data_IF_036665649760
#
_entry.id   IF_036665649760
#
_cell.length_a   1.000
_cell.length_b   1.000
_cell.length_c   1.000
_cell.angle_alpha   90.00
_cell.angle_beta   90.00
_cell.angle_gamma   90.00
#
_symmetry.space_group_name_H-M   'P 1'
#
loop_
_entity.id
_entity.type
_entity.pdbx_description
1 polymer ?
#
# COMPACT_ATOMS: atom_id res chain seq x y z
N UNK A 1 -28.10 -6.15 -3.56
CA UNK A 1 -27.08 -5.60 -4.94
C UNK A 1 -27.13 -6.03 -6.15
N UNK A 2 -27.49 -5.13 -7.29
CA UNK A 2 -28.13 -6.29 -8.57
C UNK A 2 -26.09 -5.82 -8.92
N UNK A 3 -25.43 -6.30 -9.33
CA UNK A 3 -23.98 -5.82 -9.68
C UNK A 3 -24.00 -5.58 -11.45
N UNK A 4 -24.72 -6.68 -12.16
CA UNK A 4 -25.64 -6.21 -13.46
C UNK A 4 -25.79 -4.70 -13.53
N UNK A 5 -26.92 -3.92 -12.94
CA UNK A 5 -27.88 -3.21 -12.87
C UNK A 5 -26.89 -1.64 -12.69
N UNK A 6 -26.10 -1.64 -11.47
CA UNK A 6 -24.96 -1.11 -11.65
C UNK A 6 -23.94 -1.14 -12.82
N UNK A 7 -23.19 -1.93 -13.20
CA UNK A 7 -22.38 -2.45 -14.43
C UNK A 7 -23.25 -1.59 -15.88
N UNK A 8 -24.57 -1.46 -15.72
CA UNK A 8 -25.41 -1.16 -17.08
C UNK A 8 -25.09 0.62 -16.80
N UNK A 9 -25.48 0.97 -15.72
CA UNK A 9 -25.20 2.54 -15.19
C UNK A 9 -24.10 2.85 -15.96
N UNK A 10 -23.09 2.39 -15.89
CA UNK A 10 -21.72 2.50 -16.46
C UNK A 10 -21.27 2.46 -18.34
N UNK A 11 -22.64 1.41 -18.53
CA UNK A 11 -22.85 1.11 -20.36
C UNK A 11 -21.81 0.28 -20.70
N UNK A 12 -22.04 -0.60 -18.86
CA UNK A 12 -21.10 -2.03 -19.67
C UNK A 12 -21.91 -3.12 -19.95
N UNK A 13 -21.22 -4.05 -20.97
CA UNK A 13 -21.95 -4.90 -21.51
C UNK A 13 -21.68 -5.99 -20.27
N UNK A 14 -23.13 -6.51 -19.37
CA UNK A 14 -23.12 -7.64 -18.71
C UNK A 14 -23.70 -8.56 -18.99
N UNK A 15 -23.90 -8.88 -20.48
CA UNK A 15 -24.24 -10.15 -21.08
C UNK A 15 -23.86 -11.32 -20.86
N UNK A 16 -22.05 -11.25 -20.44
CA UNK A 16 -21.78 -12.13 -19.31
C UNK A 16 -21.84 -12.37 -18.33
N UNK A 17 -21.86 -12.87 -17.08
CA UNK A 17 -21.90 -12.72 -15.63
C UNK A 17 -20.27 -12.16 -15.19
N UNK A 18 -20.79 -11.16 -14.33
CA UNK A 18 -19.66 -10.52 -13.48
C UNK A 18 -18.87 -11.51 -13.27
N UNK A 19 -17.75 -11.38 -13.57
CA UNK A 19 -16.37 -12.45 -12.84
C UNK A 19 -15.83 -11.62 -11.20
N UNK A 20 -16.31 -12.41 -10.30
CA UNK A 20 -15.54 -11.71 -9.12
C UNK A 20 -14.63 -12.17 -8.68
N UNK A 21 -13.52 -10.81 -9.10
CA UNK A 21 -12.01 -10.73 -9.06
C UNK A 21 -11.52 -10.77 -7.18
N UNK A 22 -12.01 -10.95 -6.63
CA UNK A 22 -11.57 -10.61 -5.02
C UNK A 22 -12.73 -10.98 -3.98
N UNK A 23 -12.23 -11.98 -3.21
CA UNK A 23 -13.63 -12.69 -2.49
C UNK A 23 -14.17 -11.38 -1.39
N UNK A 24 -13.21 -10.64 -0.94
CA UNK A 24 -13.92 -10.05 0.34
C UNK A 24 -14.26 -8.64 0.10
N UNK A 25 -14.30 -7.89 -1.06
CA UNK A 25 -15.05 -6.75 -1.39
C UNK A 25 -15.44 -6.56 -2.98
N UNK A 26 -16.17 -6.33 -3.26
CA UNK A 26 -17.32 -6.31 -4.71
C UNK A 26 -16.29 -5.71 -5.59
N UNK A 27 -14.91 -6.88 -6.41
CA UNK A 27 -14.55 -5.55 -7.50
C UNK A 27 -14.73 -7.15 -8.78
N UNK A 28 -15.20 -6.35 -9.60
CA UNK A 28 -15.81 -7.26 -10.65
C UNK A 28 -15.35 -7.16 -11.75
N UNK A 29 -14.62 -8.42 -12.78
CA UNK A 29 -14.54 -7.74 -14.73
C UNK A 29 -15.76 -8.49 -15.03
N UNK A 30 -15.64 -7.21 -16.41
CA UNK A 30 -16.84 -7.61 -17.16
C UNK A 30 -16.34 -6.98 -18.04
N UNK A 31 -16.19 -8.13 -19.43
CA UNK A 31 -15.11 -7.69 -20.41
C UNK A 31 -14.01 -7.15 -20.05
N UNK A 32 -13.78 -6.40 -20.35
CA UNK A 32 -12.32 -5.39 -20.78
C UNK A 32 -12.35 -4.47 -19.25
N UNK A 33 -13.10 -4.60 -18.62
CA UNK A 33 -13.30 -3.53 -17.51
C UNK A 33 -13.45 -4.10 -16.06
N UNK A 34 -12.88 -3.46 -14.90
CA UNK A 34 -12.83 -3.76 -13.51
C UNK A 34 -13.80 -2.88 -13.05
N UNK A 35 -15.37 -3.45 -12.70
CA UNK A 35 -16.06 -2.30 -11.88
C UNK A 35 -15.62 -2.62 -10.20
N UNK A 36 -15.24 -1.79 -9.42
CA UNK A 36 -15.12 -2.11 -8.13
C UNK A 36 -15.69 -0.79 -6.90
N UNK A 37 -16.45 -1.18 -6.06
CA UNK A 37 -17.07 -0.35 -4.78
C UNK A 37 -15.71 0.05 -4.13
N UNK A 38 -15.76 1.23 -4.25
CA UNK A 38 -14.56 2.43 -3.63
C UNK A 38 -15.22 2.63 -2.12
N UNK A 39 -13.81 3.27 -1.67
CA UNK A 39 -14.11 4.24 0.09
C UNK A 39 -14.71 5.34 -0.21
N UNK A 40 -13.53 6.45 -0.75
CA UNK A 40 -13.70 7.72 -0.87
C UNK A 40 -15.17 8.04 -1.23
N UNK A 41 -15.57 9.72 -0.43
CA UNK A 41 -16.42 10.78 -0.80
C UNK A 41 -16.75 11.03 -2.30
N UNK A 42 -17.84 11.01 -2.44
CA UNK A 42 -18.01 11.41 -4.12
C UNK A 42 -16.79 12.42 -4.74
N UNK A 43 -16.16 13.64 -3.79
CA UNK A 43 -15.54 15.03 -3.78
C UNK A 43 -14.33 14.03 -4.33
N UNK A 44 -13.84 13.50 -2.90
CA UNK A 44 -12.31 12.57 -3.13
C UNK A 44 -12.61 11.74 -4.35
N UNK A 45 -13.63 10.98 -4.81
CA UNK A 45 -13.02 10.27 -6.23
C UNK A 45 -12.98 10.77 -7.43
N UNK A 46 -13.62 11.81 -7.17
CA UNK A 46 -13.52 13.36 -8.43
C UNK A 46 -12.35 13.65 -8.48
N UNK A 47 -11.52 13.88 -7.34
CA UNK A 47 -10.07 14.04 -7.18
C UNK A 47 -9.25 13.58 -7.36
N UNK A 48 -9.70 12.39 -6.99
CA UNK A 48 -8.76 10.82 -7.18
C UNK A 48 -8.35 11.16 -9.21
N UNK A 49 -9.53 10.56 -9.43
CA UNK A 49 -9.83 10.40 -10.77
C UNK A 49 -8.91 11.78 -11.69
N UNK A 50 -8.78 12.39 -11.37
CA UNK A 50 -8.36 13.85 -11.76
C UNK A 50 -6.61 13.99 -11.28
N UNK A 51 -6.46 13.45 -10.45
CA UNK A 51 -4.90 13.15 -9.93
C UNK A 51 -4.57 12.08 -10.83
N UNK A 52 -5.07 11.20 -10.97
CA UNK A 52 -4.65 9.49 -12.17
C UNK A 52 -4.33 9.90 -13.12
N UNK A 53 -5.77 10.48 -13.69
CA UNK A 53 -5.37 11.10 -14.95
C UNK A 53 -4.53 12.03 -15.33
N UNK A 54 -3.83 13.11 -14.61
CA UNK A 54 -2.61 13.57 -14.24
C UNK A 54 -1.29 12.61 -14.44
N UNK A 55 -1.54 11.73 -13.82
CA UNK A 55 -0.26 11.00 -13.54
C UNK A 55 0.05 9.92 -14.61
N UNK A 56 -1.03 9.37 -15.17
CA UNK A 56 -1.14 8.91 -16.59
C UNK A 56 -1.05 10.04 -18.17
N UNK A 57 -1.02 11.17 -17.84
CA UNK A 57 -0.88 12.27 -18.72
C UNK A 57 0.83 12.15 -18.36
N UNK A 58 1.27 12.27 -17.31
CA UNK A 58 2.75 12.36 -17.51
C UNK A 58 3.37 11.02 -17.66
N UNK A 59 2.85 9.95 -18.50
CA UNK A 59 3.29 8.80 -18.31
C UNK A 59 3.85 7.74 -17.30
N UNK A 60 2.97 8.00 -16.35
CA UNK A 60 2.82 7.07 -15.37
C UNK A 60 2.33 5.52 -15.64
N UNK A 61 2.66 4.99 -15.47
CA UNK A 61 1.92 3.21 -15.63
C UNK A 61 1.29 2.83 -14.63
N UNK A 62 -0.19 3.70 -14.52
CA UNK A 62 -1.32 3.74 -13.10
C UNK A 62 -2.92 3.58 -14.43
N UNK A 63 -3.43 2.82 -13.63
CA UNK A 63 -5.02 2.92 -14.25
C UNK A 63 -5.38 4.15 -14.14
N UNK A 64 -6.26 4.28 -14.89
CA UNK A 64 -7.16 5.54 -14.47
C UNK A 64 -9.07 5.09 -14.66
N UNK A 65 -9.77 5.58 -13.76
CA UNK A 65 -11.20 5.57 -14.14
C UNK A 65 -11.54 6.01 -15.94
N UNK A 66 -12.38 4.74 -16.54
CA UNK A 66 -12.96 5.00 -17.54
C UNK A 66 -13.97 5.71 -17.92
N UNK A 67 -14.63 6.11 -16.91
CA UNK A 67 -16.36 7.07 -16.40
C UNK A 67 -16.08 7.46 -15.12
N UNK A 68 -16.69 8.90 -14.90
CA UNK A 68 -16.70 9.56 -14.03
C UNK A 68 -17.02 8.79 -12.72
N UNK A 69 -16.73 8.33 -11.54
CA UNK A 69 -17.33 7.78 -10.11
C UNK A 69 -18.69 8.16 -10.08
N UNK A 70 -19.52 7.28 -9.74
CA UNK A 70 -21.00 7.67 -9.36
C UNK A 70 -21.34 6.60 -8.31
N UNK A 71 -22.23 7.81 -7.61
CA UNK A 71 -22.70 7.23 -6.24
C UNK A 71 -24.02 6.45 -6.33
N UNK A 72 -23.77 4.70 -6.13
CA UNK A 72 -25.04 4.23 -6.42
C UNK A 72 -25.28 3.36 -5.33
N UNK A 73 -26.76 3.12 -4.63
CA UNK A 73 -27.10 2.55 -3.49
C UNK A 73 -26.51 2.96 -1.92
N UNK A 74 -25.89 3.85 -2.22
CA UNK A 74 -25.15 4.36 -1.15
C UNK A 74 -23.66 4.22 -0.90
N UNK A 75 -23.18 3.90 -1.87
CA UNK A 75 -21.63 3.25 -2.32
C UNK A 75 -21.02 4.28 -3.12
N UNK A 76 -19.87 4.17 -3.31
CA UNK A 76 -18.98 4.77 -4.48
C UNK A 76 -18.88 3.57 -5.23
N UNK A 77 -18.88 3.78 -6.45
CA UNK A 77 -18.55 3.28 -7.54
C UNK A 77 -17.69 3.50 -8.81
N UNK A 78 -16.49 2.75 -9.56
CA UNK A 78 -15.58 3.34 -10.28
C UNK A 78 -15.59 2.32 -11.29
N UNK A 79 -15.07 2.14 -12.55
CA UNK A 79 -14.53 1.24 -13.37
C UNK A 79 -13.23 2.00 -13.91
N UNK A 80 -12.63 0.67 -14.03
CA UNK A 80 -10.86 0.39 -14.51
C UNK A 80 -10.92 0.08 -15.67
N UNK A 81 -9.96 0.13 -16.70
CA UNK A 81 -9.69 -0.82 -17.90
C UNK A 81 -8.75 -1.98 -17.05
N UNK A 82 -9.39 -3.51 -17.21
CA UNK A 82 -8.80 -4.51 -17.05
C UNK A 82 -7.03 -4.51 -17.82
N UNK A 83 -6.34 -5.11 -16.70
CA UNK A 83 -4.88 -5.30 -17.20
C UNK A 83 -4.26 -6.46 -17.55
N UNK A 84 -4.03 -6.39 -18.57
CA UNK A 84 -3.80 -8.26 -18.50
C UNK A 84 -2.03 -7.72 -18.46
N UNK A 85 -1.64 -8.60 -17.74
CA UNK A 85 -0.48 -9.27 -17.85
C UNK A 85 0.00 -10.16 -16.49
N UNK A 86 1.51 -10.50 -16.00
CA UNK A 86 2.16 -11.15 -15.50
C UNK A 86 1.95 -10.68 -13.95
N UNK A 87 1.58 -11.57 -12.90
CA UNK A 87 1.86 -11.28 -11.35
C UNK A 87 3.54 -11.12 -11.18
N UNK A 88 4.03 -10.39 -9.76
CA UNK A 88 4.90 -10.52 -9.50
C UNK A 88 5.40 -11.92 -9.28
N UNK A 89 6.36 -12.33 -9.48
CA UNK A 89 7.31 -13.61 -9.34
C UNK A 89 8.53 -13.45 -8.65
N UNK A 90 9.15 -11.96 -7.88
CA UNK A 90 10.35 -12.64 -7.24
C UNK A 90 11.44 -12.10 -7.79
N UNK A 91 11.01 -11.62 -9.11
CA UNK A 91 12.81 -11.60 -9.93
C UNK A 91 13.16 -9.94 -9.85
N UNK A 92 14.41 -9.76 -9.52
CA UNK A 92 15.22 -8.82 -9.22
C UNK A 92 14.58 -7.77 -10.34
N UNK A 93 14.60 -7.45 -11.88
CA UNK A 93 13.94 -6.87 -12.79
C UNK A 93 12.73 -6.12 -12.65
N UNK A 94 12.11 -6.82 -12.17
CA UNK A 94 10.30 -7.13 -11.27
C UNK A 94 10.79 -5.67 -9.84
N UNK A 95 11.29 -6.06 -9.25
CA UNK A 95 11.66 -5.31 -7.66
C UNK A 95 12.04 -4.16 -8.46
N UNK A 96 13.09 -4.06 -9.12
CA UNK A 96 13.75 -2.47 -9.68
C UNK A 96 12.89 -1.81 -10.36
N UNK A 97 11.74 -2.32 -11.23
CA UNK A 97 10.79 -1.33 -11.84
C UNK A 97 9.41 -1.51 -11.09
N UNK A 98 9.13 -1.85 -10.31
CA UNK A 98 8.42 -1.56 -9.05
C UNK A 98 8.73 -0.05 -8.07
N UNK A 99 10.07 -0.17 -7.96
CA UNK A 99 10.45 1.07 -7.38
C UNK A 99 10.75 2.22 -8.14
N UNK A 100 11.38 1.68 -9.41
CA UNK A 100 11.26 3.15 -10.87
C UNK A 100 9.75 3.70 -10.56
N UNK A 101 8.62 2.70 -10.98
CA UNK A 101 7.25 3.02 -10.68
C UNK A 101 6.92 4.00 -9.53
N UNK A 102 6.89 3.61 -8.33
CA UNK A 102 7.31 4.81 -7.22
C UNK A 102 7.63 5.55 -7.32
N UNK A 103 9.24 5.92 -7.82
CA UNK A 103 9.84 6.69 -7.73
C UNK A 103 9.32 7.81 -8.89
N UNK A 104 8.69 7.43 -9.40
CA UNK A 104 8.19 8.25 -11.11
C UNK A 104 6.86 8.84 -10.47
N UNK A 105 6.28 7.76 -9.68
CA UNK A 105 5.11 8.64 -9.06
C UNK A 105 4.89 9.76 -8.04
N UNK A 106 6.27 9.60 -7.09
CA UNK A 106 5.96 10.63 -6.23
C UNK A 106 7.41 11.79 -6.72
N UNK A 107 8.03 11.56 -7.63
CA UNK A 107 8.26 12.63 -8.74
C UNK A 107 7.73 13.31 -9.24
N UNK A 108 6.35 12.99 -9.54
CA UNK A 108 5.99 13.55 -10.77
C UNK A 108 4.20 14.07 -9.72
N UNK A 109 4.27 13.73 -8.56
CA UNK A 109 2.94 14.37 -8.00
C UNK A 109 2.77 15.76 -7.50
N UNK A 110 2.12 15.98 -6.88
CA UNK A 110 2.10 17.57 -6.64
C UNK A 110 3.05 17.47 -4.94
N UNK A 111 3.35 18.45 -4.48
CA UNK A 111 4.13 18.24 -3.18
C UNK A 111 3.42 20.04 -2.80
N UNK A 112 3.01 21.06 -3.06
CA UNK A 112 2.47 21.82 -2.42
C UNK A 112 1.02 22.05 -2.09
N UNK A 113 -0.08 21.00 -2.45
CA UNK A 113 -1.03 20.94 -2.34
C UNK A 113 -1.55 19.37 -2.15
N UNK A 114 -2.27 18.81 -1.65
CA UNK A 114 -2.99 17.75 -1.42
C UNK A 114 -3.70 17.33 -2.54
N UNK A 115 -3.63 17.16 -3.56
CA UNK A 115 -4.93 17.47 -5.01
C UNK A 115 -6.00 16.78 -4.38
N UNK A 116 -6.63 17.35 -3.42
CA UNK A 116 -8.50 17.43 -3.32
C UNK A 116 -8.35 15.45 -2.22
N UNK A 117 -6.94 15.13 -2.30
CA UNK A 117 -7.21 13.96 -1.55
C UNK A 117 -6.85 14.39 0.07
N UNK A 118 -7.21 13.24 0.73
CA UNK A 118 -6.91 13.44 1.84
C UNK A 118 -5.49 13.33 2.69
N UNK A 119 -5.48 14.37 3.82
CA UNK A 119 -3.93 14.71 4.50
C UNK A 119 -3.78 13.26 5.31
N UNK A 120 -2.85 12.63 5.07
CA UNK A 120 -2.56 11.63 6.19
C UNK A 120 -2.41 12.63 7.86
N UNK A 121 -2.70 12.12 8.84
CA UNK A 121 -2.40 12.30 10.65
C UNK A 121 -2.33 11.29 11.09
N UNK A 122 -2.38 10.42 11.01
CA UNK A 122 -2.39 9.28 11.99
C UNK A 122 -1.14 9.57 12.71
N UNK A 123 -1.05 10.41 13.69
CA UNK A 123 0.34 10.45 15.14
C UNK A 123 -0.06 10.15 16.39
N UNK A 124 -1.46 9.88 16.57
CA UNK A 124 -2.28 10.01 17.50
C UNK A 124 -2.56 8.82 18.41
N UNK A 125 -1.69 7.60 17.72
CA UNK A 125 -1.49 6.45 18.49
C UNK A 125 -1.43 6.36 19.75
N UNK A 126 -2.55 5.37 20.48
CA UNK A 126 -2.49 5.59 22.32
C UNK A 126 -1.79 4.59 22.50
N UNK A 127 -1.49 4.54 24.19
CA UNK A 127 -0.82 2.99 25.01
C UNK A 127 -2.07 1.98 24.68
N UNK A 128 -3.28 2.31 24.84
CA UNK A 128 -4.52 2.09 25.02
C UNK A 128 -5.00 0.50 23.55
N UNK A 129 -4.41 1.62 22.70
CA UNK A 129 -5.15 1.11 21.19
C UNK A 129 -3.46 0.21 20.88
N UNK A 130 -2.23 0.12 21.29
CA UNK A 130 -1.07 -0.18 20.95
C UNK A 130 -1.04 -1.29 22.13
N UNK A 131 -1.49 -1.15 23.14
CA UNK A 131 -1.44 -2.86 23.85
C UNK A 131 -2.43 -3.56 23.31
N UNK A 132 -3.74 -3.37 22.95
CA UNK A 132 -5.13 -4.03 22.74
C UNK A 132 -4.66 -4.70 20.83
N UNK A 133 -3.68 -4.21 20.16
CA UNK A 133 -3.39 -4.79 19.26
C UNK A 133 -2.76 -5.85 19.30
N UNK A 134 -1.56 -5.46 20.10
CA UNK A 134 -0.82 -6.33 20.94
C UNK A 134 -1.34 -7.49 21.04
N UNK A 135 -2.14 -7.29 22.37
CA UNK A 135 -2.78 -8.54 22.86
C UNK A 135 -3.59 -9.64 21.62
N UNK A 136 -4.16 -8.84 20.97
CA UNK A 136 -4.72 -9.85 19.92
C UNK A 136 -3.58 -10.30 18.26
N UNK A 137 -2.61 -9.83 18.50
CA UNK A 137 -1.32 -9.99 17.58
C UNK A 137 -0.78 -11.79 18.29
N UNK A 138 -0.56 -11.36 19.61
CA UNK A 138 -0.27 -12.33 20.70
C UNK A 138 -1.40 -14.09 20.76
N UNK A 139 -2.48 -14.00 20.55
CA UNK A 139 -3.24 -14.89 20.57
C UNK A 139 -3.77 -15.21 19.22
N UNK A 140 -3.15 -14.31 18.48
CA UNK A 140 -3.46 -15.01 16.58
C UNK A 140 -1.78 -15.77 16.36
N UNK A 141 -0.66 -15.48 16.83
CA UNK A 141 0.08 -16.12 16.60
C UNK A 141 0.33 -17.65 17.85
N UNK A 142 -0.18 -17.23 19.32
CA UNK A 142 -0.24 -18.90 19.83
C UNK A 142 -1.34 -19.26 19.00
N UNK A 143 -2.19 -18.46 18.53
CA UNK A 143 -3.34 -20.05 17.64
C UNK A 143 -2.59 -20.74 16.78
N UNK A 144 -1.53 -20.18 16.29
CA UNK A 144 -0.20 -20.94 14.93
C UNK A 144 0.68 -21.64 15.66
N UNK A 145 0.54 -21.80 17.13
CA UNK A 145 2.00 -22.66 17.76
C UNK A 145 3.38 -21.44 17.54
N UNK A 146 3.24 -19.62 17.32
CA UNK A 146 4.44 -18.83 17.32
C UNK A 146 4.36 -18.50 18.92
N UNK A 147 5.64 -18.27 18.95
CA UNK A 147 5.84 -17.53 20.60
C UNK A 147 6.78 -15.88 20.23
N UNK A 148 6.01 -15.10 20.47
CA UNK A 148 6.16 -13.44 20.20
C UNK A 148 6.89 -13.22 21.47
N UNK A 149 7.84 -12.81 21.23
CA UNK A 149 8.57 -11.83 22.74
C UNK A 149 7.44 -10.36 22.89
N UNK A 150 6.48 -10.30 23.38
CA UNK A 150 5.49 -9.66 23.51
C UNK A 150 6.09 -8.92 24.53
N UNK A 151 6.64 -8.97 25.53
CA UNK A 151 7.50 -8.46 26.19
C UNK A 151 8.27 -6.80 25.65
N UNK A 152 9.68 -7.31 25.16
CA UNK A 152 10.46 -6.95 24.63
C UNK A 152 9.27 -5.58 23.81
N UNK A 153 8.79 -6.20 22.87
CA UNK A 153 7.77 -5.71 21.61
C UNK A 153 6.80 -4.49 22.11
N UNK A 154 5.86 -4.92 22.98
CA UNK A 154 5.19 -3.49 24.03
C UNK A 154 6.28 -2.34 24.06
N UNK A 155 7.84 -2.53 24.93
CA UNK A 155 8.15 -1.22 25.56
C UNK A 155 8.95 -1.01 24.46
N UNK A 156 9.37 -1.17 22.72
CA UNK A 156 9.48 -0.64 21.63
C UNK A 156 8.25 -0.17 20.85
N UNK A 157 7.23 -0.48 21.01
CA UNK A 157 6.27 0.14 20.49
C UNK A 157 5.22 1.39 21.39
N UNK A 158 6.00 1.47 22.61
CA UNK A 158 5.20 2.53 23.16
C UNK A 158 6.13 3.32 22.77
N UNK A 159 8.28 3.32 23.23
CA UNK A 159 8.50 3.87 22.52
C UNK A 159 8.98 4.77 21.20
N UNK A 160 8.31 4.38 20.63
CA UNK A 160 8.01 4.71 19.17
C UNK A 160 7.00 5.74 18.92
N UNK A 161 5.36 5.51 20.01
CA UNK A 161 4.73 6.21 19.99
C UNK A 161 4.99 7.65 20.57
N UNK A 162 5.50 7.44 22.11
CA UNK A 162 5.98 8.57 22.16
C UNK A 162 6.89 10.11 21.21
N UNK A 163 7.18 9.32 20.35
CA UNK A 163 8.11 10.09 19.54
C UNK A 163 7.10 9.99 18.09
N UNK A 164 5.80 9.90 18.18
CA UNK A 164 4.77 10.46 16.54
C UNK A 164 4.79 12.32 16.46
N UNK A 165 4.57 12.73 17.69
CA UNK A 165 4.43 14.02 17.42
C UNK A 165 5.71 14.67 17.01
N UNK A 166 6.98 14.41 17.81
CA UNK A 166 8.10 14.93 17.20
C UNK A 166 8.31 14.46 15.47
N UNK A 167 7.95 13.52 15.42
CA UNK A 167 8.01 12.96 13.67
C UNK A 167 6.70 13.71 12.86
N UNK A 168 5.66 14.35 13.53
CA UNK A 168 4.90 15.30 12.52
C UNK A 168 5.47 16.11 12.49
N UNK A 169 6.11 17.05 13.62
CA UNK A 169 6.71 18.11 13.35
C UNK A 169 8.07 18.34 12.58
N UNK A 170 8.42 17.26 12.19
CA UNK A 170 9.49 17.38 10.67
C UNK A 170 9.07 17.55 9.52
N UNK A 171 9.88 18.65 9.21
CA UNK A 171 9.65 19.41 7.54
C UNK A 171 9.78 18.70 6.20
N UNK A 172 8.62 16.90 6.57
CA UNK A 172 9.40 16.08 5.81
C UNK A 172 8.73 16.53 4.29
N UNK A 173 8.94 16.29 3.11
CA UNK A 173 8.57 16.59 2.08
C UNK A 173 7.27 15.31 1.63
N UNK A 174 5.88 15.99 1.48
CA UNK A 174 4.90 15.79 1.12
C UNK A 174 4.82 15.39 -0.30
N UNK A 175 3.76 14.65 -0.82
CA UNK A 175 2.92 14.43 -1.98
C UNK A 175 1.93 13.56 -1.90
N UNK A 176 1.07 14.03 -2.93
CA UNK A 176 0.11 13.27 -3.14
C UNK A 176 0.37 11.81 -4.13
N UNK A 177 0.11 10.77 -3.26
CA UNK A 177 0.48 8.87 -3.50
C UNK A 177 -1.06 8.31 -3.89
N UNK A 178 -1.07 7.08 -4.58
CA UNK A 178 -2.02 6.12 -4.55
C UNK A 178 -2.32 4.99 -3.22
N UNK A 179 -0.81 5.10 -2.53
CA UNK A 179 -1.13 4.42 -1.23
C UNK A 179 -0.87 2.91 -1.53
N UNK A 180 -0.61 2.08 -0.11
CA UNK A 180 -0.43 0.55 -0.40
C UNK A 180 -0.01 0.07 -1.70
N UNK A 181 0.67 0.35 -2.00
CA UNK A 181 2.28 -0.01 -3.04
C UNK A 181 2.84 -1.12 -2.65
N UNK A 182 1.94 -2.08 -3.38
CA UNK A 182 2.22 -3.79 -3.04
C UNK A 182 2.12 -4.47 -4.41
N UNK A 183 3.02 -5.46 -4.35
CA UNK A 183 3.10 -6.65 -5.46
C UNK A 183 1.53 -7.16 -5.89
N UNK A 184 0.66 -7.23 -5.47
CA UNK A 184 -0.52 -7.72 -5.40
C UNK A 184 -1.31 -6.49 -6.26
N UNK A 185 -1.10 -5.25 -6.04
CA UNK A 185 -1.36 -4.26 -6.78
C UNK A 185 -0.58 -3.91 -8.20
N UNK A 186 -0.01 -4.96 -8.41
CA UNK A 186 0.67 -4.63 -9.66
C UNK A 186 0.34 -5.44 -10.84
N UNK A 187 0.46 -5.16 -12.09
CA UNK A 187 -0.01 -6.37 -13.38
C UNK A 187 1.38 -6.05 -13.86
N UNK A 188 2.45 -6.95 -14.35
CA UNK A 188 3.81 -6.85 -14.96
C UNK A 188 3.17 -6.91 -16.71
N UNK A 189 2.83 -5.77 -17.72
CA UNK A 189 2.66 -6.19 -19.01
C UNK A 189 3.59 -6.48 -19.82
N UNK A 190 5.08 -6.35 -19.58
CA UNK A 190 6.41 -6.54 -19.46
C UNK A 190 7.17 -7.02 -18.34
N UNK A 191 8.45 -8.07 -18.68
CA UNK A 191 9.06 -7.98 -17.36
C UNK A 191 9.70 -6.80 -16.02
N UNK A 192 9.75 -5.59 -17.07
CA UNK A 192 10.33 -4.77 -16.07
C UNK A 192 9.10 -3.30 -16.30
N UNK A 193 8.41 -3.61 -16.57
CA UNK A 193 7.00 -2.92 -16.86
C UNK A 193 5.69 -2.90 -15.66
N UNK A 194 5.57 -2.80 -14.37
CA UNK A 194 4.37 -2.90 -14.25
C UNK A 194 3.49 -1.44 -14.33
N UNK A 195 2.28 -2.59 -14.03
CA UNK A 195 0.94 -1.06 -13.94
C UNK A 195 0.41 -1.16 -12.84
N UNK A 196 0.12 -0.30 -12.06
CA UNK A 196 -0.37 0.18 -10.88
C UNK A 196 -1.79 -0.02 -10.85
N UNK A 197 -2.80 -1.11 -10.68
CA UNK A 197 -3.73 -1.28 -10.66
C UNK A 197 -5.17 -1.12 -9.72
N UNK A 198 -4.68 -0.58 -8.63
CA UNK A 198 -5.53 0.04 -7.50
C UNK A 198 -4.49 0.92 -6.75
N UNK A 199 -5.31 2.00 -6.99
CA UNK A 199 -4.77 3.37 -6.41
C UNK A 199 -5.57 3.65 -5.53
N UNK A 200 -7.01 2.89 -5.00
CA UNK A 200 -7.97 3.88 -4.42
C UNK A 200 -7.95 4.16 -2.86
N UNK A 201 -7.14 4.20 -2.08
CA UNK A 201 -6.32 4.37 -1.32
C UNK A 201 -5.36 5.88 -0.85
N UNK A 202 -5.25 6.92 -2.12
CA UNK A 202 -4.58 7.83 -2.15
C UNK A 202 -4.40 9.05 -1.16
N UNK A 203 -3.59 9.26 -0.58
CA UNK A 203 -3.64 10.44 0.45
C UNK A 203 -2.64 11.31 0.17
N UNK A 204 -2.26 12.41 0.79
CA UNK A 204 -0.99 13.67 0.66
C UNK A 204 -0.09 13.32 2.11
N UNK A 205 0.94 12.35 2.09
CA UNK A 205 1.51 12.40 3.12
C UNK A 205 3.34 12.75 2.56
N UNK A 206 4.24 12.56 3.71
CA UNK A 206 5.28 12.69 3.72
C UNK A 206 5.60 11.14 2.56
N UNK A 207 6.60 11.59 1.69
CA UNK A 207 6.76 10.46 0.45
C UNK A 207 7.69 9.23 1.10
N UNK A 208 8.54 9.39 2.30
CA UNK A 208 9.37 8.53 2.95
C UNK A 208 8.46 7.69 4.00
N UNK A 209 7.21 7.92 4.00
CA UNK A 209 6.08 6.99 4.88
C UNK A 209 5.62 5.81 3.93
N UNK A 210 5.34 6.65 2.56
CA UNK A 210 4.59 5.40 1.59
C UNK A 210 5.93 4.61 1.17
N UNK A 211 6.68 5.34 0.59
CA UNK A 211 8.19 3.97 0.75
C UNK A 211 8.47 3.36 1.31
N UNK A 212 8.51 3.79 3.20
CA UNK A 212 8.45 2.72 3.97
C UNK A 212 7.33 1.57 3.95
N UNK A 213 5.82 2.24 3.74
CA UNK A 213 4.99 1.13 3.61
C UNK A 213 5.37 0.10 2.68
N UNK A 214 5.31 0.61 1.54
CA UNK A 214 5.88 -0.01 0.41
C UNK A 214 7.28 -1.16 0.83
N UNK A 215 7.72 -0.88 1.28
CA UNK A 215 9.04 -1.33 1.65
C UNK A 215 8.72 -2.69 2.26
N UNK A 216 7.90 -2.48 3.64
CA UNK A 216 7.47 -3.35 4.52
C UNK A 216 6.39 -4.47 4.01
N UNK A 217 5.68 -4.07 3.42
CA UNK A 217 4.40 -4.66 2.96
C UNK A 217 4.32 -5.49 1.17
N UNK A 218 5.52 -4.63 0.81
CA UNK A 218 5.40 -5.33 -0.92
C UNK A 218 4.66 -6.65 -0.77
N UNK A 219 5.18 -7.85 -0.09
CA UNK A 219 5.08 -9.42 -0.24
C UNK A 219 3.22 -9.14 0.30
N UNK A 220 2.67 -8.54 0.91
CA UNK A 220 1.61 -8.66 1.90
C UNK A 220 0.64 -9.15 0.48
N UNK A 221 -0.24 -10.31 1.06
CA UNK A 221 -1.61 -10.53 0.63
C UNK A 221 -1.44 -11.41 -0.53
N UNK A 222 -0.62 -11.38 -1.67
CA UNK A 222 -0.44 -12.01 -2.66
C UNK A 222 0.22 -13.69 -2.50
N UNK A 223 0.02 -14.55 -3.13
CA UNK A 223 -0.39 -15.92 -2.25
C UNK A 223 1.58 -16.23 -3.23
N UNK A 224 1.52 -15.50 -4.23
CA UNK A 224 2.94 -16.18 -5.24
C UNK A 224 4.52 -15.34 -4.68
N UNK A 225 4.33 -14.25 -3.73
CA UNK A 225 5.29 -13.88 -3.48
C UNK A 225 5.71 -14.54 -2.15
N UNK A 226 7.17 -14.18 -1.55
CA UNK A 226 8.03 -15.05 -0.72
C UNK A 226 7.14 -14.08 0.47
N UNK A 227 7.08 -15.55 1.29
CA UNK A 227 6.90 -15.66 2.83
C UNK A 227 7.63 -14.74 4.04
N UNK A 228 8.17 -13.44 3.44
CA UNK A 228 8.84 -12.53 4.19
C UNK A 228 9.44 -11.17 3.65
N UNK A 229 9.59 -10.32 4.78
CA UNK A 229 9.64 -9.09 3.98
C UNK A 229 11.14 -8.69 3.29
N UNK A 230 11.18 -7.50 2.17
CA UNK A 230 12.21 -7.85 1.23
C UNK A 230 13.34 -8.18 2.53
N UNK A 231 14.44 -9.06 1.63
CA UNK A 231 15.72 -9.04 2.20
C UNK A 231 16.63 -7.92 1.72
N UNK A 232 17.43 -7.57 2.31
CA UNK A 232 18.57 -6.30 2.37
C UNK A 232 18.99 -6.00 0.47
N UNK A 233 19.30 -7.25 -0.37
CA UNK A 233 19.46 -6.82 -1.33
C UNK A 233 18.41 -6.84 -2.24
N UNK A 234 17.01 -7.17 -2.23
CA UNK A 234 15.76 -6.64 -2.44
C UNK A 234 15.14 -5.23 -2.18
N UNK A 235 15.83 -4.88 -1.36
CA UNK A 235 15.51 -4.16 -0.20
C UNK A 235 16.72 -2.60 -1.48
N UNK A 236 17.57 -2.90 -1.23
CA UNK A 236 18.31 -2.45 -2.48
C UNK A 236 18.12 -2.13 -3.94
N UNK A 237 17.27 -3.30 -4.14
CA UNK A 237 17.06 -3.41 -5.57
C UNK A 237 15.90 -2.29 -6.00
N UNK A 238 14.60 -2.58 -5.13
CA UNK A 238 13.83 -1.36 -4.70
C UNK A 238 14.49 -0.04 -4.66
N UNK A 239 15.41 0.46 -3.97
CA UNK A 239 15.84 1.71 -3.64
C UNK A 239 16.28 2.18 -5.44
N UNK A 240 17.57 1.52 -5.48
CA UNK A 240 17.72 1.68 -6.82
C UNK A 240 17.38 2.02 -8.08
N UNK A 241 15.65 1.31 -8.31
CA UNK A 241 14.55 1.85 -9.25
C UNK A 241 14.72 3.21 -8.84
N UNK A 242 13.77 3.30 -7.75
CA UNK A 242 13.09 4.56 -6.79
C UNK A 242 14.26 5.88 -6.83
N UNK A 243 15.30 5.66 -6.48
CA UNK A 243 16.53 6.49 -6.98
C UNK A 243 16.42 7.31 -8.26
N UNK A 244 16.10 6.86 -8.98
CA UNK A 244 16.11 7.09 -11.02
C UNK A 244 15.45 8.07 -11.19
N UNK A 245 14.10 8.21 -10.35
CA UNK A 245 13.25 9.32 -10.23
C UNK A 245 13.38 10.50 -8.93
N UNK A 246 13.79 10.34 -8.08
CA UNK A 246 14.00 11.00 -6.77
C UNK A 246 15.40 10.80 -5.86
N UNK A 247 15.83 12.09 -5.88
CA UNK A 247 16.76 12.56 -5.04
C UNK A 247 16.36 12.78 -3.07
N UNK A 248 16.35 11.89 -2.19
CA UNK A 248 16.12 11.99 -0.89
C UNK A 248 16.99 13.49 -0.35
N UNK A 249 16.15 14.05 0.47
CA UNK A 249 16.71 15.25 1.41
C UNK A 249 17.79 14.76 2.44
N UNK A 250 18.16 15.21 3.00
CA UNK A 250 18.78 15.46 4.37
C UNK A 250 18.02 14.64 5.67
N UNK A 251 17.02 15.39 5.69
CA UNK A 251 15.69 14.97 6.30
C UNK A 251 15.06 14.10 6.30
N UNK A 252 14.98 13.41 5.35
CA UNK A 252 14.66 12.03 5.07
C UNK A 252 15.62 10.99 5.00
N UNK A 253 16.65 11.20 4.92
CA UNK A 253 17.80 10.41 5.33
C UNK A 253 17.81 10.26 6.61
N UNK A 254 18.00 11.22 7.49
CA UNK A 254 18.09 11.62 8.67
C UNK A 254 16.84 10.66 9.87
N UNK A 255 15.71 10.80 8.83
CA UNK A 255 14.30 10.72 9.67
C UNK A 255 14.16 9.04 9.22
N UNK A 256 14.66 8.59 8.19
CA UNK A 256 13.93 7.13 7.81
C UNK A 256 13.59 6.18 8.65
N UNK A 257 14.70 5.66 9.28
CA UNK A 257 14.55 4.78 10.64
C UNK A 257 13.07 4.58 11.71
N UNK A 258 12.89 6.61 11.68
CA UNK A 258 11.34 6.78 12.48
C UNK A 258 10.40 6.94 11.73
N UNK A 259 10.60 7.13 10.18
CA UNK A 259 9.44 6.91 9.13
C UNK A 259 9.15 5.03 9.30
N UNK A 260 10.04 4.36 8.89
CA UNK A 260 9.98 2.80 9.23
C UNK A 260 9.10 2.59 10.72
N UNK A 261 9.68 2.78 11.82
CA UNK A 261 9.31 2.75 13.21
C UNK A 261 7.75 2.93 12.99
N UNK A 262 7.43 4.14 12.56
CA UNK A 262 6.20 5.05 12.58
C UNK A 262 5.48 3.88 11.75
N UNK A 263 5.31 3.82 10.34
CA UNK A 263 4.48 2.95 9.74
C UNK A 263 4.04 1.29 9.87
N UNK A 264 5.70 0.91 10.90
CA UNK A 264 5.00 -0.18 11.60
C UNK A 264 4.11 -0.10 12.60
N UNK A 265 4.12 0.87 13.11
CA UNK A 265 3.74 0.95 14.56
C UNK A 265 1.92 1.07 13.86
N UNK A 266 1.86 1.92 12.84
CA UNK A 266 -0.10 2.38 12.52
C UNK A 266 -0.31 1.59 11.57
N UNK A 267 0.28 1.30 10.27
CA UNK A 267 -0.06 0.22 9.04
C UNK A 267 -0.13 -1.68 9.29
N UNK A 268 0.81 -2.09 10.35
CA UNK A 268 1.70 -3.12 10.28
C UNK A 268 1.18 -3.69 11.31
N UNK A 269 0.91 -2.93 12.90
CA UNK A 269 0.69 -3.45 14.11
C UNK A 269 -0.88 -3.76 13.30
N UNK A 270 -1.51 -2.39 12.80
CA UNK A 270 -3.34 -2.64 12.33
C UNK A 270 -3.58 -4.05 11.28
N UNK A 271 -2.65 -3.71 10.13
CA UNK A 271 -2.72 -5.11 9.80
C UNK A 271 -3.06 -6.44 10.27
N UNK A 272 -2.09 -6.50 11.04
CA UNK A 272 -1.68 -7.77 12.06
C UNK A 272 -2.89 -8.35 12.70
N UNK A 273 -3.52 -7.13 13.63
CA UNK A 273 -4.43 -7.56 14.40
C UNK A 273 -5.71 -7.73 13.48
N UNK A 274 -6.15 -6.86 12.77
CA UNK A 274 -7.37 -6.65 11.69
C UNK A 274 -7.29 -8.13 11.16
N UNK A 275 -6.49 -9.22 10.41
CA UNK A 275 -6.69 -10.20 9.94
C UNK A 275 -5.82 -10.94 9.55
N UNK A 276 -7.18 -11.36 11.17
CA UNK A 276 -7.12 -12.62 11.35
C UNK A 276 -6.83 -14.12 10.26
N UNK A 277 -7.32 -14.04 8.90
CA UNK A 277 -7.37 -15.04 8.64
C UNK A 277 -6.24 -15.23 7.53
N UNK A 278 -5.52 -13.79 7.99
CA UNK A 278 -3.54 -13.65 7.33
C UNK A 278 -3.00 -14.98 8.46
N UNK A 279 -3.32 -14.76 9.68
CA UNK A 279 -2.57 -15.87 10.45
C UNK A 279 -2.61 -16.92 10.45
N UNK A 280 -4.04 -17.79 9.19
CA UNK A 280 -3.92 -18.92 9.12
C UNK A 280 -3.26 -19.36 7.96
N UNK A 281 -2.59 -18.25 6.67
CA UNK A 281 -2.04 -18.69 5.64
C UNK A 281 -0.71 -18.58 6.49
N UNK A 282 0.23 -19.75 6.11
CA UNK A 282 1.61 -19.78 6.43
C UNK A 282 2.75 -19.06 5.85
N UNK A 283 1.89 -18.58 4.88
CA UNK A 283 3.15 -17.88 3.83
C UNK A 283 2.73 -16.15 4.76
N UNK A 284 1.45 -15.90 4.84
CA UNK A 284 1.30 -14.38 5.37
C UNK A 284 1.91 -14.62 6.87
N UNK A 285 1.68 -15.56 7.48
CA UNK A 285 2.34 -15.70 9.29
C UNK A 285 3.74 -15.58 8.81
N UNK A 286 4.57 -15.95 7.78
CA UNK A 286 5.82 -16.00 7.54
C UNK A 286 6.40 -14.65 7.22
N UNK A 287 5.37 -13.81 6.43
CA UNK A 287 5.98 -11.90 6.72
C UNK A 287 5.54 -11.59 7.49
N UNK A 288 4.51 -11.82 8.44
CA UNK A 288 4.49 -11.31 9.86
C UNK A 288 5.93 -11.62 11.07
N UNK A 289 6.09 -12.88 11.17
CA UNK A 289 7.40 -12.94 11.63
C UNK A 289 8.49 -12.28 11.60
N UNK A 290 8.74 -12.04 9.87
CA UNK A 290 9.61 -11.78 9.59
C UNK A 290 9.67 -9.96 9.63
N UNK A 291 8.57 -9.42 9.48
CA UNK A 291 8.62 -8.00 9.96
C UNK A 291 9.20 -7.71 11.09
N UNK A 292 8.48 -8.59 12.30
CA UNK A 292 9.16 -8.28 13.85
C UNK A 292 10.46 -7.95 13.83
N UNK A 293 11.23 -9.33 13.21
CA UNK A 293 12.81 -9.46 12.77
C UNK A 293 13.30 -8.53 11.99
N UNK A 294 12.35 -7.69 10.96
CA UNK A 294 13.06 -6.73 10.30
C UNK A 294 13.35 -5.27 11.39
N UNK A 295 12.87 -5.19 12.37
CA UNK A 295 12.59 -3.96 13.11
C UNK A 295 13.93 -4.48 14.56
N UNK A 296 14.24 -5.81 14.69
CA UNK A 296 15.62 -5.98 15.40
C UNK A 296 16.77 -5.74 14.73
N UNK A 297 16.28 -5.63 13.82
CA UNK A 297 17.92 -5.61 12.30
C UNK A 297 17.54 -4.45 11.62
N UNK A 298 16.98 -2.85 11.87
CA UNK A 298 16.44 -1.86 10.98
C UNK A 298 17.54 -1.60 10.29
N UNK A 299 19.15 -0.97 10.80
CA UNK A 299 20.21 -0.54 10.40
C UNK A 299 20.78 -1.27 9.70
N UNK A 300 20.33 -2.38 8.88
CA UNK A 300 20.79 -2.83 7.93
C UNK A 300 19.67 -2.82 6.54
N UNK A 301 18.55 -1.99 6.85
CA UNK A 301 17.28 -1.46 6.22
C UNK A 301 17.08 -0.13 5.69
N UNK A 302 18.64 0.67 5.58
CA UNK A 302 18.87 1.76 5.45
C UNK A 302 18.36 2.45 3.26
N UNK A 303 18.71 3.41 3.62
CA UNK A 303 18.22 4.42 2.34
C UNK A 303 19.57 4.15 1.52
N UNK A 304 20.30 3.81 2.17
CA UNK A 304 21.44 3.78 0.32
C UNK A 304 21.23 2.36 -0.22
N UNK A 305 21.29 2.58 -1.64
CA UNK A 305 21.64 1.46 -2.35
C UNK A 305 22.78 0.38 -1.92
#
# INVERSE_FOLDING_TARGET
MDITAIAAQFGLDASQPPLSLYPYAPVYKIGEHVLKRTRPTTDEAHALAAYLAELRYQGVDIVVPTACPQEMEGSMWVVYPFISGEKYAGRDEQIVAAGRLLGRIHALSPTNHNAGLTTYDEYALTEEDILADLDVIADHAAGQGITLDITAFKARMLQIAERQMALKEQALPCVATPYDFKADNLVYVAPDRPVLIDPDNALFLPRVFDLALALLLFHNTLASAPGRVFSVWEWRLFLAGYGESVTLTADELQGWHQAVEHLFLDEVLWLMADFADGWRDPRQTALFVSLFKLLDNLSDYGLTP
#
